data_IF_463276359755
#
_entry.id   IF_463276359755
#
_cell.length_a   1.000
_cell.length_b   1.000
_cell.length_c   1.000
_cell.angle_alpha   90.00
_cell.angle_beta   90.00
_cell.angle_gamma   90.00
#
_symmetry.space_group_name_H-M   'P 1'
#
loop_
_entity.id
_entity.type
_entity.pdbx_description
1 polymer ?
#
# COMPACT_ATOMS: atom_id res chain seq x y z
N UNK A 1 20.94 -4.16 -13.12
CA UNK A 1 20.41 -3.53 -12.25
C UNK A 1 18.91 -3.40 -12.60
N UNK A 2 18.26 -3.87 -10.96
CA UNK A 2 16.61 -4.21 -11.03
C UNK A 2 15.93 -2.47 -11.02
N UNK A 3 15.39 -2.02 -12.57
CA UNK A 3 14.50 -1.04 -12.06
C UNK A 3 13.52 -1.07 -11.53
N UNK A 4 12.84 0.05 -10.46
CA UNK A 4 11.44 -0.49 -9.19
C UNK A 4 10.78 1.15 -9.98
N UNK A 5 10.12 0.94 -10.35
CA UNK A 5 8.85 1.84 -10.84
C UNK A 5 7.76 1.99 -9.61
N UNK A 6 6.96 0.80 -8.81
CA UNK A 6 5.94 0.15 -8.62
C UNK A 6 6.27 -0.66 -7.40
N UNK A 7 5.36 -0.85 -6.23
CA UNK A 7 5.70 -1.61 -5.14
C UNK A 7 5.56 -3.24 -5.50
N UNK A 8 5.02 -3.57 -6.79
CA UNK A 8 5.05 -4.94 -7.02
C UNK A 8 6.54 -5.48 -7.38
N UNK A 9 7.58 -4.52 -8.30
CA UNK A 9 8.97 -3.97 -8.50
C UNK A 9 9.49 -4.91 -7.21
N UNK A 10 9.32 -4.22 -5.96
CA UNK A 10 9.72 -4.13 -4.43
C UNK A 10 9.94 -5.91 -3.98
N UNK A 11 8.53 -6.53 -4.54
CA UNK A 11 7.67 -7.69 -4.14
C UNK A 11 8.70 -8.84 -4.78
N UNK A 12 9.04 -8.58 -6.01
CA UNK A 12 9.75 -9.50 -7.39
C UNK A 12 11.53 -9.37 -6.76
N UNK A 13 11.69 -8.33 -6.17
CA UNK A 13 12.66 -8.32 -5.74
C UNK A 13 13.25 -8.62 -4.41
N UNK A 14 12.16 -8.74 -3.67
CA UNK A 14 12.52 -9.65 -2.46
C UNK A 14 12.47 -10.95 -2.55
N UNK A 15 11.42 -11.45 -3.60
CA UNK A 15 11.54 -12.83 -3.86
C UNK A 15 13.21 -13.45 -4.21
N UNK A 16 13.61 -12.75 -4.57
CA UNK A 16 14.97 -13.11 -4.99
C UNK A 16 16.01 -12.89 -3.95
N UNK A 17 15.98 -12.04 -3.09
CA UNK A 17 17.01 -11.62 -2.35
C UNK A 17 17.01 -12.08 -0.78
N UNK A 18 15.38 -12.44 -0.47
CA UNK A 18 15.38 -12.19 0.95
C UNK A 18 15.17 -14.00 1.23
N UNK A 19 15.75 -14.75 2.07
CA UNK A 19 15.74 -16.50 1.89
C UNK A 19 14.30 -16.31 2.30
N UNK A 20 14.05 -17.77 1.44
CA UNK A 20 12.62 -18.54 1.61
C UNK A 20 11.64 -18.24 2.02
N UNK A 21 12.18 -19.10 3.13
CA UNK A 21 11.11 -19.09 4.69
C UNK A 21 10.91 -17.60 4.96
N UNK A 22 11.58 -16.75 5.03
CA UNK A 22 10.87 -15.43 5.32
C UNK A 22 10.28 -14.67 4.41
N UNK A 23 10.23 -14.94 3.56
CA UNK A 23 9.53 -14.28 2.24
C UNK A 23 8.53 -14.96 2.42
N UNK A 24 8.61 -16.24 2.13
CA UNK A 24 6.93 -17.10 1.89
C UNK A 24 6.28 -16.60 3.24
N UNK A 25 6.66 -16.35 4.26
CA UNK A 25 6.01 -16.14 5.63
C UNK A 25 5.16 -14.72 5.50
N UNK A 26 6.02 -13.90 4.88
CA UNK A 26 5.33 -12.37 4.43
C UNK A 26 5.05 -12.48 3.50
N UNK A 27 4.74 -13.22 2.58
CA UNK A 27 3.84 -13.16 1.39
C UNK A 27 2.61 -14.30 1.09
N UNK A 28 2.44 -14.96 2.48
CA UNK A 28 1.53 -15.77 2.25
C UNK A 28 0.70 -15.32 3.42
N UNK A 29 -1.09 -16.11 3.35
CA UNK A 29 -1.98 -15.93 4.25
C UNK A 29 -2.46 -17.36 4.62
N UNK A 30 -3.74 -17.11 5.28
CA UNK A 30 -3.78 -18.37 5.91
C UNK A 30 -4.96 -18.66 5.38
N UNK A 31 -5.16 -20.34 5.88
CA UNK A 31 -6.08 -21.07 5.35
C UNK A 31 -6.43 -21.03 3.33
N UNK A 32 -7.65 -20.52 2.93
CA UNK A 32 -7.54 -20.35 1.51
C UNK A 32 -7.21 -19.06 1.29
N UNK A 33 -6.72 -17.93 2.04
CA UNK A 33 -6.10 -16.57 1.24
C UNK A 33 -7.23 -15.85 1.04
N UNK A 34 -8.14 -15.59 1.10
CA UNK A 34 -9.49 -14.85 0.55
C UNK A 34 -9.20 -13.37 1.05
N UNK A 35 -9.26 -13.61 3.01
CA UNK A 35 -8.16 -12.39 3.18
C UNK A 35 -7.64 -11.65 2.32
N UNK A 36 -6.48 -12.22 2.61
CA UNK A 36 -5.18 -11.96 1.34
C UNK A 36 -5.76 -11.36 0.31
N UNK A 37 -6.28 -12.29 -0.24
CA UNK A 37 -6.64 -11.57 -2.02
C UNK A 37 -7.56 -10.67 -2.40
N UNK A 38 -8.55 -10.32 -0.81
CA UNK A 38 -9.31 -9.41 -0.95
C UNK A 38 -8.53 -7.72 -0.66
N UNK A 39 -7.61 -8.02 0.49
CA UNK A 39 -6.64 -7.08 0.66
C UNK A 39 -6.01 -5.94 -0.60
N UNK A 40 -5.83 -6.80 -1.63
CA UNK A 40 -5.47 -6.36 -2.78
C UNK A 40 -6.68 -5.78 -3.94
N UNK A 41 -7.33 -6.91 -3.99
CA UNK A 41 -8.68 -6.95 -5.12
C UNK A 41 -9.77 -6.23 -4.31
N UNK A 42 -10.27 -5.67 -3.71
CA UNK A 42 -10.82 -4.70 -2.76
C UNK A 42 -10.79 -3.06 -2.91
N UNK A 43 -9.29 -3.07 -2.71
CA UNK A 43 -8.56 -1.72 -2.94
C UNK A 43 -8.85 -1.37 -4.61
N UNK A 44 -8.62 -2.27 -5.13
CA UNK A 44 -8.69 -1.90 -6.82
C UNK A 44 -10.11 -1.78 -7.02
N UNK A 45 -10.93 -2.21 -6.61
CA UNK A 45 -12.43 -1.47 -6.73
C UNK A 45 -12.74 -0.03 -6.83
N UNK A 46 -12.00 0.17 -5.53
CA UNK A 46 -11.91 1.72 -5.09
C UNK A 46 -11.46 2.75 -6.62
N UNK A 47 -12.21 3.37 -7.30
CA UNK A 47 -11.87 4.27 -8.20
C UNK A 47 -11.79 5.42 -8.27
N UNK A 48 -10.77 6.67 -8.18
CA UNK A 48 -10.90 7.92 -8.12
C UNK A 48 -11.95 8.79 -9.06
N UNK A 49 -12.39 9.66 -8.84
CA UNK A 49 -13.19 10.38 -9.69
C UNK A 49 -12.50 11.67 -10.27
N UNK A 50 -11.69 11.50 -11.29
CA UNK A 50 -10.94 12.69 -11.77
C UNK A 50 -11.83 14.32 -12.59
N UNK A 51 -11.84 15.01 -11.65
CA UNK A 51 -12.65 16.69 -12.40
C UNK A 51 -11.58 17.21 -12.69
N UNK A 52 -11.94 18.23 -13.97
CA UNK A 52 -11.13 18.61 -14.64
C UNK A 52 -11.56 20.42 -14.47
N UNK A 53 -10.71 21.63 -15.16
CA UNK A 53 -10.79 22.87 -15.06
C UNK A 53 -11.45 23.13 -13.49
N UNK A 54 -11.01 22.52 -12.66
CA UNK A 54 -11.13 22.64 -11.03
C UNK A 54 -10.03 23.89 -11.00
N UNK A 55 -10.11 24.53 -9.92
CA UNK A 55 -9.17 25.69 -9.36
C UNK A 55 -8.55 24.82 -7.98
N UNK A 56 -6.73 25.07 -8.42
CA UNK A 56 -6.57 23.91 -7.25
C UNK A 56 -5.11 24.77 -6.57
N UNK A 57 -5.18 25.86 -6.60
CA UNK A 57 -4.54 26.65 -6.12
C UNK A 57 -4.27 26.42 -4.83
N UNK A 58 -5.29 26.53 -3.68
CA UNK A 58 -5.41 26.35 -2.17
C UNK A 58 -5.53 24.98 -1.91
N UNK A 59 -5.17 23.82 -2.88
CA UNK A 59 -5.54 22.28 -2.67
C UNK A 59 -4.09 22.13 -1.34
N UNK A 60 -4.88 21.27 -0.93
CA UNK A 60 -4.44 20.45 0.70
C UNK A 60 -5.08 19.23 1.07
N UNK A 61 -4.37 18.43 1.67
CA UNK A 61 -3.87 17.05 1.99
C UNK A 61 -4.30 16.86 3.14
N UNK A 62 -3.99 18.36 4.27
CA UNK A 62 -3.73 18.18 5.38
C UNK A 62 -5.05 17.76 6.36
N UNK A 63 -5.29 17.17 7.87
CA UNK A 63 -6.59 16.08 7.82
C UNK A 63 -5.87 16.35 9.78
N UNK A 64 -6.72 16.48 10.30
CA UNK A 64 -6.58 15.74 11.64
C UNK A 64 -7.42 14.30 12.12
N UNK A 65 -5.92 13.52 12.45
CA UNK A 65 -6.55 12.19 12.55
C UNK A 65 -5.59 11.51 14.15
N UNK A 66 -6.65 11.18 14.71
CA UNK A 66 -6.47 10.96 16.38
C UNK A 66 -5.75 11.81 17.44
N UNK A 67 -6.43 13.31 16.86
CA UNK A 67 -6.19 14.25 17.84
C UNK A 67 -4.80 14.74 17.12
N UNK A 68 -3.78 14.52 16.14
CA UNK A 68 -2.81 15.15 15.38
C UNK A 68 -3.30 15.25 14.08
N UNK A 69 -2.74 16.59 13.92
CA UNK A 69 -2.19 16.79 12.06
C UNK A 69 -1.82 16.19 11.19
N UNK A 70 -2.55 15.80 10.48
CA UNK A 70 -1.80 14.75 9.39
C UNK A 70 -1.49 15.58 7.81
N UNK A 71 -0.36 15.19 7.49
CA UNK A 71 -0.24 16.19 5.83
C UNK A 71 -1.03 15.56 4.89
N UNK A 72 -1.39 14.63 4.62
CA UNK A 72 -2.17 13.76 4.50
C UNK A 72 -3.32 12.89 5.45
N UNK A 73 -4.41 11.77 4.81
CA UNK A 73 -5.04 11.20 5.57
C UNK A 73 -4.82 9.82 5.54
N UNK A 74 -3.36 9.10 5.45
CA UNK A 74 -2.86 7.98 5.75
C UNK A 74 -2.01 7.90 6.39
N UNK A 75 -2.25 6.96 7.14
CA UNK A 75 -1.02 6.51 8.01
C UNK A 75 -0.77 5.11 7.74
N UNK A 76 0.67 4.44 7.93
CA UNK A 76 0.53 3.40 8.11
C UNK A 76 0.87 2.25 8.68
N UNK A 77 -0.41 1.34 9.12
CA UNK A 77 -0.32 0.07 10.46
C UNK A 77 0.78 -0.50 10.70
N UNK A 78 1.12 -0.61 12.23
CA UNK A 78 2.49 -1.77 12.47
C UNK A 78 2.55 -2.87 11.56
N UNK A 79 3.40 -3.23 11.39
CA UNK A 79 3.72 -4.11 10.79
C UNK A 79 4.74 -4.87 11.84
N UNK A 80 4.50 -6.64 12.29
CA UNK A 80 5.53 -7.17 12.63
C UNK A 80 6.20 -7.86 11.56
N UNK A 81 7.44 -8.13 12.17
CA UNK A 81 8.45 -9.18 12.11
C UNK A 81 9.63 -7.67 10.84
N UNK A 82 9.64 -6.84 11.07
CA UNK A 82 10.50 -5.75 11.20
C UNK A 82 11.32 -5.12 11.85
#
# INVERSE_FOLDING_TARGET
MTVITNIEDLRVLAQKRVPRMFYDYADSGSWTESTYRANESEVGKIKLRQRVAVNMENRSTAVQMVGQTAKMPVAIAPVGLT
#
